data_IF_983348297274
#
_entry.id   IF_983348297274
#
_cell.length_a   1.000
_cell.length_b   1.000
_cell.length_c   1.000
_cell.angle_alpha   90.00
_cell.angle_beta   90.00
_cell.angle_gamma   90.00
#
_symmetry.space_group_name_H-M   'P 1'
#
loop_
_entity.id
_entity.type
_entity.pdbx_description
1 polymer ?
#
# COMPACT_ATOMS: atom_id res chain seq x y z
N UNK A 1 -8.65 4.93 7.99
CA UNK A 1 -8.20 4.48 8.68
C UNK A 1 -8.22 4.52 10.01
N UNK A 2 -8.62 3.63 10.80
CA UNK A 2 -8.95 3.87 12.58
C UNK A 2 -7.77 2.91 13.48
N UNK A 3 -7.48 3.33 14.43
CA UNK A 3 -6.60 2.91 15.41
C UNK A 3 -7.12 1.83 16.07
N UNK A 4 -7.11 0.55 16.27
CA UNK A 4 -7.71 -0.46 16.93
C UNK A 4 -6.56 -0.98 17.95
N UNK A 5 -6.45 -0.64 18.75
CA UNK A 5 -5.57 -1.32 20.37
C UNK A 5 -6.56 -2.50 20.63
N UNK A 6 -6.38 -3.61 20.39
CA UNK A 6 -7.20 -5.15 21.70
C UNK A 6 -6.54 -5.24 22.61
N UNK A 7 -7.09 -4.73 23.64
CA UNK A 7 -6.35 -5.53 25.17
C UNK A 7 -7.33 -6.47 25.47
N UNK A 8 -6.55 -7.52 24.94
CA UNK A 8 -6.76 -9.08 25.52
C UNK A 8 -6.57 -9.00 27.05
N UNK A 9 -7.74 -9.68 27.87
CA UNK A 9 -7.14 -10.86 29.11
C UNK A 9 -7.69 -11.83 28.77
N UNK A 10 -6.62 -12.82 28.68
CA UNK A 10 -7.31 -14.35 28.57
C UNK A 10 -7.88 -14.39 29.69
N UNK A 11 -8.70 -15.15 29.88
CA UNK A 11 -9.47 -16.34 30.90
C UNK A 11 -9.51 -17.64 29.60
N UNK A 12 -8.75 -18.49 30.57
CA UNK A 12 -8.88 -20.35 30.39
C UNK A 12 -9.98 -20.80 30.39
N UNK A 13 -10.39 -21.47 29.90
CA UNK A 13 -11.82 -22.09 29.79
C UNK A 13 -11.09 -23.86 29.91
N UNK A 14 -11.34 -24.56 30.83
CA UNK A 14 -11.09 -25.91 30.89
C UNK A 14 -12.12 -26.85 30.38
N UNK A 15 -11.92 -28.11 29.75
CA UNK A 15 -12.55 -28.37 29.33
C UNK A 15 -13.42 -29.69 30.24
N UNK A 16 -14.59 -30.15 30.61
CA UNK A 16 -15.14 -31.20 31.59
C UNK A 16 -14.32 -32.63 31.18
N UNK A 17 -14.63 -33.78 32.23
CA UNK A 17 -14.15 -34.76 31.80
C UNK A 17 -15.23 -36.03 31.62
N UNK A 18 -14.61 -37.15 31.36
CA UNK A 18 -15.29 -38.27 30.19
C UNK A 18 -16.12 -39.15 31.13
N UNK A 19 -16.64 -39.78 30.33
CA UNK A 19 -17.61 -40.56 31.39
C UNK A 19 -17.47 -41.96 30.48
N UNK A 20 -17.28 -43.28 30.99
CA UNK A 20 -17.05 -44.66 30.63
C UNK A 20 -18.39 -44.85 30.24
N UNK A 21 -18.76 -46.38 29.25
CA UNK A 21 -18.83 -47.58 29.56
C UNK A 21 -19.31 -48.76 28.50
N UNK A 22 -18.79 -49.35 28.19
CA UNK A 22 -18.95 -50.60 27.67
C UNK A 22 -20.46 -51.19 27.16
N UNK A 23 -20.12 -51.82 25.43
CA UNK A 23 -20.32 -53.35 25.34
C UNK A 23 -21.87 -53.75 25.11
N UNK A 24 -21.98 -53.70 23.55
CA UNK A 24 -22.69 -55.30 23.43
C UNK A 24 -22.17 -55.50 21.73
N UNK A 25 -21.86 -56.92 21.22
CA UNK A 25 -21.84 -57.23 20.34
C UNK A 25 -22.84 -57.77 19.24
N UNK A 26 -22.83 -57.20 18.05
CA UNK A 26 -23.54 -57.96 16.89
C UNK A 26 -22.88 -57.60 15.29
N UNK A 27 -22.45 -58.78 15.04
CA UNK A 27 -22.03 -58.73 13.66
C UNK A 27 -23.23 -58.47 12.65
N UNK A 28 -23.27 -57.70 12.21
CA UNK A 28 -23.66 -57.41 10.89
C UNK A 28 -22.83 -57.05 9.83
N UNK A 29 -22.80 -58.06 8.70
CA UNK A 29 -22.20 -58.00 7.52
C UNK A 29 -22.35 -57.03 6.71
N UNK A 30 -22.34 -55.43 6.53
CA UNK A 30 -23.37 -55.01 5.63
C UNK A 30 -21.78 -54.90 4.12
N UNK A 31 -22.16 -55.05 3.23
CA UNK A 31 -21.04 -54.74 1.82
C UNK A 31 -19.92 -53.43 1.65
N UNK A 32 -19.25 -53.71 1.42
CA UNK A 32 -18.47 -52.60 1.06
C UNK A 32 -18.68 -51.79 -0.15
N UNK A 33 -19.44 -50.60 -0.13
CA UNK A 33 -19.39 -49.81 -1.43
C UNK A 33 -18.13 -49.06 -1.22
N UNK A 34 -17.19 -49.16 -2.19
CA UNK A 34 -15.95 -48.38 -2.35
C UNK A 34 -17.10 -47.10 -3.43
N UNK A 35 -17.33 -45.98 -2.64
CA UNK A 35 -17.65 -44.68 -2.72
C UNK A 35 -16.55 -43.89 -2.53
N UNK A 36 -15.33 -44.15 -2.62
CA UNK A 36 -14.26 -42.82 -1.85
C UNK A 36 -14.37 -41.73 -2.87
N UNK A 37 -15.62 -40.57 -2.52
CA UNK A 37 -15.70 -39.91 -3.24
C UNK A 37 -14.40 -38.89 -2.58
N UNK A 38 -13.34 -39.04 -3.20
CA UNK A 38 -12.32 -37.90 -3.12
C UNK A 38 -12.93 -36.59 -3.01
N UNK A 39 -13.49 -35.67 -2.33
CA UNK A 39 -13.32 -34.13 -2.59
C UNK A 39 -11.99 -34.08 -2.34
N UNK A 40 -11.08 -33.53 -3.48
CA UNK A 40 -9.95 -33.07 -3.43
C UNK A 40 -10.02 -31.80 -2.73
N UNK A 41 -10.37 -30.91 -1.37
CA UNK A 41 -9.98 -29.97 -1.19
C UNK A 41 -8.63 -29.78 -1.95
N UNK A 42 -8.44 -28.94 -2.92
CA UNK A 42 -7.62 -27.68 -3.36
C UNK A 42 -7.63 -26.46 -2.48
N UNK A 43 -7.39 -26.50 -1.03
CA UNK A 43 -6.45 -25.67 -0.49
C UNK A 43 -5.47 -25.06 -1.56
N UNK A 44 -5.95 -24.27 -1.89
CA UNK A 44 -4.82 -23.24 -2.97
C UNK A 44 -3.95 -22.99 -1.79
N UNK A 45 -2.39 -22.62 -2.27
CA UNK A 45 -1.73 -22.15 -0.99
C UNK A 45 -1.61 -20.86 -0.98
N UNK A 46 -2.03 -19.96 -0.19
CA UNK A 46 -1.98 -18.55 -0.29
C UNK A 46 0.02 -17.99 -0.73
N UNK A 47 -0.06 -17.38 -0.95
CA UNK A 47 1.12 -17.02 -1.49
C UNK A 47 2.19 -16.05 0.29
N UNK A 48 2.98 -16.58 0.18
CA UNK A 48 3.55 -16.23 1.16
C UNK A 48 3.44 -14.42 1.83
N UNK A 49 3.57 -13.48 2.59
CA UNK A 49 3.05 -12.47 2.33
C UNK A 49 4.86 -11.83 2.20
N UNK A 50 4.81 -10.92 1.69
CA UNK A 50 6.22 -10.73 1.00
C UNK A 50 6.04 -9.25 1.47
N UNK A 51 7.44 -8.69 1.65
CA UNK A 51 7.60 -6.97 2.14
C UNK A 51 8.52 -6.11 1.18
N UNK A 52 8.20 -4.82 1.04
CA UNK A 52 8.93 -3.82 0.67
C UNK A 52 10.61 -3.90 0.58
N UNK A 53 11.29 -3.37 -0.65
CA UNK A 53 12.35 -3.25 -0.41
C UNK A 53 12.65 -2.00 0.99
N UNK A 54 13.46 -2.14 2.16
CA UNK A 54 13.89 -1.10 2.75
C UNK A 54 14.68 -0.06 2.56
N UNK A 55 14.61 1.22 2.40
CA UNK A 55 15.71 1.87 1.69
C UNK A 55 16.22 3.00 3.20
N UNK A 56 17.29 3.16 3.21
CA UNK A 56 17.70 3.81 4.67
C UNK A 56 17.79 5.49 4.12
N UNK A 57 17.37 6.40 4.46
CA UNK A 57 17.50 7.96 4.41
C UNK A 57 18.88 8.45 5.13
N UNK A 58 19.38 8.71 4.18
CA UNK A 58 20.80 9.56 4.08
C UNK A 58 20.93 10.23 3.44
N UNK A 59 21.99 11.59 3.81
CA UNK A 59 22.32 12.74 2.87
C UNK A 59 23.71 12.04 2.41
N UNK A 60 24.17 10.91 1.92
CA UNK A 60 25.04 9.94 1.24
C UNK A 60 24.39 9.77 -0.41
N UNK A 61 23.02 9.51 -0.24
CA UNK A 61 22.41 8.76 -1.60
C UNK A 61 21.37 9.77 -1.64
N UNK A 62 20.78 10.10 -2.95
CA UNK A 62 19.61 10.16 -3.64
C UNK A 62 19.25 8.55 -3.43
N UNK A 63 17.70 8.97 -3.19
CA UNK A 63 17.28 7.75 -3.69
C UNK A 63 16.32 7.72 -4.87
N UNK A 64 16.07 7.05 -5.91
CA UNK A 64 15.44 7.30 -7.11
C UNK A 64 13.57 7.01 -6.88
N UNK A 65 12.46 7.81 -6.91
CA UNK A 65 11.22 7.29 -6.44
C UNK A 65 10.62 7.34 -8.13
N UNK A 66 10.04 6.52 -8.68
CA UNK A 66 9.52 6.90 -9.98
C UNK A 66 8.05 6.22 -9.88
N UNK A 67 7.22 7.45 -10.15
CA UNK A 67 5.81 6.75 -10.12
C UNK A 67 5.43 6.24 -11.89
N UNK A 68 4.89 5.61 -12.22
CA UNK A 68 4.71 4.54 -13.63
C UNK A 68 3.12 4.12 -13.17
N UNK A 69 2.83 3.81 -14.51
CA UNK A 69 1.71 2.74 -14.33
C UNK A 69 2.18 1.54 -14.03
N UNK A 70 1.81 0.80 -13.52
CA UNK A 70 2.30 -0.86 -12.78
C UNK A 70 0.72 -2.30 -13.07
N UNK A 71 1.11 -3.10 -13.29
CA UNK A 71 0.04 -4.11 -13.30
C UNK A 71 -0.81 -4.07 -11.63
N UNK A 72 -2.17 -3.96 -11.51
CA UNK A 72 -2.55 -4.30 -10.03
C UNK A 72 -2.89 -5.49 -10.19
N UNK A 73 -1.78 -6.56 -9.40
CA UNK A 73 -1.88 -8.43 -9.28
C UNK A 73 -2.19 -8.70 -10.43
N UNK A 74 -3.27 -9.50 -10.65
CA UNK A 74 -3.37 -10.48 -11.52
C UNK A 74 -4.61 -9.76 -12.82
N UNK A 75 -4.70 -8.59 -12.38
CA UNK A 75 -6.08 -8.31 -13.21
C UNK A 75 -6.26 -8.02 -14.23
N UNK A 76 -4.91 -8.01 -15.01
CA UNK A 76 -4.64 -7.82 -16.52
C UNK A 76 -4.93 -6.46 -16.98
N UNK A 77 -5.04 -5.24 -16.10
CA UNK A 77 -4.94 -3.89 -15.68
C UNK A 77 -3.96 -3.18 -15.21
N UNK A 78 -2.98 -1.87 -15.76
CA UNK A 78 -2.70 -1.24 -14.79
C UNK A 78 -3.07 -0.18 -13.54
N UNK A 79 -2.52 0.10 -12.64
CA UNK A 79 -3.01 0.85 -11.86
C UNK A 79 -1.19 2.28 -11.97
N UNK A 80 -1.46 3.20 -10.81
CA UNK A 80 -0.26 4.32 -10.48
C UNK A 80 0.23 3.11 -9.32
N UNK A 81 1.93 3.23 -9.38
CA UNK A 81 2.52 3.08 -8.09
C UNK A 81 3.65 2.90 -8.58
N UNK A 82 4.42 3.22 -7.34
CA UNK A 82 6.22 3.68 -7.39
C UNK A 82 7.45 2.42 -7.44
N UNK A 83 7.90 2.72 -8.27
CA UNK A 83 9.03 1.84 -8.20
C UNK A 83 8.50 0.27 -9.14
N UNK A 84 7.84 0.41 -9.78
CA UNK A 84 7.21 -1.24 -10.07
C UNK A 84 5.92 -1.93 -9.30
N UNK A 85 5.79 -1.03 -8.35
CA UNK A 85 5.02 -1.90 -7.26
C UNK A 85 3.85 -0.81 -6.48
N UNK A 86 2.73 -1.79 -6.34
CA UNK A 86 1.73 -1.26 -5.05
C UNK A 86 1.88 -2.05 -3.86
N UNK A 87 2.52 -1.38 -2.86
CA UNK A 87 2.79 -0.13 -2.38
C UNK A 87 4.41 0.21 -2.92
N UNK A 88 5.28 1.36 -2.65
CA UNK A 88 6.46 1.41 -2.74
C UNK A 88 7.41 1.07 -2.17
N UNK A 89 8.49 1.39 -2.23
CA UNK A 89 9.66 1.19 -1.28
C UNK A 89 9.49 1.41 0.49
N UNK A 90 9.80 0.90 0.95
CA UNK A 90 9.85 1.72 2.74
C UNK A 90 10.98 2.22 3.14
N UNK A 91 10.53 3.85 2.87
CA UNK A 91 11.85 5.00 3.78
C UNK A 91 12.18 4.28 5.21
N UNK A 92 13.30 4.39 5.77
CA UNK A 92 12.94 4.36 7.38
C UNK A 92 14.39 5.42 7.34
N UNK A 93 14.12 6.99 8.80
CA UNK A 93 14.94 7.44 8.82
C UNK A 93 15.06 7.46 10.60
N UNK A 94 15.91 8.38 10.77
CA UNK A 94 15.80 8.48 12.63
C UNK A 94 15.49 9.98 12.38
N UNK A 95 15.28 10.30 13.78
CA UNK A 95 14.64 12.13 13.87
C UNK A 95 16.23 12.75 13.71
N UNK A 96 15.98 13.69 13.50
CA UNK A 96 16.82 14.81 12.90
C UNK A 96 17.65 14.23 11.45
N UNK A 97 17.24 13.32 10.99
CA UNK A 97 17.47 12.87 9.67
C UNK A 97 17.28 13.31 8.57
N UNK A 98 17.88 12.83 7.50
CA UNK A 98 17.16 13.86 6.08
C UNK A 98 16.47 12.45 5.16
N UNK A 99 16.15 12.72 4.52
CA UNK A 99 15.50 11.88 3.43
C UNK A 99 15.52 12.82 1.85
N UNK A 100 16.70 12.07 1.13
CA UNK A 100 16.76 12.83 -0.61
C UNK A 100 16.08 12.09 -1.38
N UNK A 101 15.80 12.50 -2.27
CA UNK A 101 14.67 11.77 -3.13
C UNK A 101 14.91 12.21 -4.46
N UNK A 102 15.24 11.70 -5.78
CA UNK A 102 15.30 11.99 -7.05
C UNK A 102 13.80 11.44 -7.24
N UNK A 103 12.41 12.41 -7.46
CA UNK A 103 11.40 11.74 -7.85
C UNK A 103 11.68 11.77 -9.55
N UNK A 104 10.67 10.78 -10.06
CA UNK A 104 10.60 10.65 -11.16
C UNK A 104 9.21 10.70 -12.26
N UNK A 105 8.33 11.19 -12.86
CA UNK A 105 7.30 11.03 -13.58
C UNK A 105 7.41 10.51 -14.46
N UNK A 106 7.10 9.05 -14.62
CA UNK A 106 7.23 8.76 -15.42
C UNK A 106 6.27 8.27 -16.37
N UNK A 107 4.54 8.84 -15.86
CA UNK A 107 3.33 8.88 -16.45
C UNK A 107 3.68 9.44 -17.90
N UNK A 108 2.29 8.63 -18.55
CA UNK A 108 2.40 9.07 -20.34
C UNK A 108 1.37 10.49 -19.98
N UNK A 109 2.23 11.69 -21.28
CA UNK A 109 1.35 13.17 -20.91
C UNK A 109 -0.13 12.89 -21.86
N UNK A 110 -0.03 12.04 -22.32
CA UNK A 110 -1.49 11.65 -22.76
C UNK A 110 -2.73 11.29 -21.91
N UNK A 111 -2.28 11.16 -20.72
CA UNK A 111 -3.09 10.95 -19.69
C UNK A 111 -4.36 12.09 -18.94
N UNK A 112 -3.26 13.47 -19.39
CA UNK A 112 -3.68 14.56 -18.69
C UNK A 112 -5.30 15.10 -20.07
N UNK A 113 -6.00 14.48 -20.10
CA UNK A 113 -6.97 14.53 -20.99
C UNK A 113 -8.34 15.38 -21.08
N UNK A 114 -8.18 15.62 -19.50
CA UNK A 114 -9.13 16.37 -18.79
C UNK A 114 -9.72 18.01 -19.08
N UNK A 115 -10.34 19.00 -19.18
CA UNK A 115 -10.48 20.31 -19.34
C UNK A 115 -10.71 20.84 -18.10
N UNK A 116 -9.46 21.43 -16.93
CA UNK A 116 -9.48 22.43 -15.93
C UNK A 116 -10.09 23.29 -16.01
N UNK A 117 -11.20 23.24 -16.80
CA UNK A 117 -11.96 25.21 -17.15
C UNK A 117 -13.56 23.56 -16.54
N UNK A 118 -13.94 22.48 -16.46
CA UNK A 118 -14.91 22.13 -16.69
C UNK A 118 -14.79 20.54 -15.69
N UNK A 119 -14.08 19.80 -15.56
CA UNK A 119 -13.39 19.06 -14.91
C UNK A 119 -12.83 19.70 -13.22
N UNK A 120 -13.26 18.51 -12.72
CA UNK A 120 -12.06 18.62 -10.91
C UNK A 120 -11.31 17.63 -11.64
N UNK A 121 -11.26 16.79 -12.34
CA UNK A 121 -10.13 15.85 -12.63
C UNK A 121 -9.05 16.10 -13.67
N UNK A 122 -8.05 16.74 -14.09
CA UNK A 122 -7.80 17.01 -15.08
C UNK A 122 -5.78 16.96 -15.65
N UNK A 123 -5.74 16.51 -14.16
CA UNK A 123 -3.79 16.56 -13.95
C UNK A 123 -3.45 15.15 -13.72
N UNK A 124 -4.64 14.05 -14.36
CA UNK A 124 -4.40 13.01 -14.04
C UNK A 124 -2.81 12.63 -14.25
N UNK A 125 -1.93 12.63 -15.13
CA UNK A 125 -0.64 12.36 -14.83
C UNK A 125 0.32 13.19 -14.60
N UNK A 126 0.06 14.36 -14.01
CA UNK A 126 0.65 15.51 -13.41
C UNK A 126 0.90 14.75 -11.70
N UNK A 127 1.89 15.13 -11.42
CA UNK A 127 2.08 14.59 -9.93
C UNK A 127 2.94 14.89 -9.02
N UNK A 128 3.10 14.94 -7.75
CA UNK A 128 4.01 15.61 -6.44
C UNK A 128 4.02 14.20 -6.03
N UNK A 129 4.77 14.86 -5.06
CA UNK A 129 5.41 13.98 -3.22
C UNK A 129 4.90 14.81 -2.50
N UNK A 130 3.86 14.50 -1.30
CA UNK A 130 3.29 14.49 -0.16
C UNK A 130 4.03 13.50 1.09
N UNK A 131 4.70 14.04 2.13
CA UNK A 131 5.02 12.80 3.08
C UNK A 131 3.38 13.39 4.92
N UNK A 132 2.99 12.45 4.38
CA UNK A 132 2.11 12.54 5.18
C UNK A 132 2.14 12.02 6.44
N UNK A 133 2.08 13.31 7.75
CA UNK A 133 2.99 13.35 9.66
C UNK A 133 4.17 13.26 9.61
N UNK A 134 5.01 13.82 8.78
CA UNK A 134 6.46 14.11 8.48
C UNK A 134 5.80 15.65 8.82
N UNK A 135 6.88 15.91 10.11
CA UNK A 135 6.74 17.63 10.25
C UNK A 135 8.30 18.11 9.69
N UNK A 136 8.03 18.66 8.29
CA UNK A 136 9.03 19.48 7.63
C UNK A 136 8.50 20.61 6.46
N UNK A 137 9.17 20.82 6.03
CA UNK A 137 9.24 22.65 5.91
C UNK A 137 7.96 22.36 4.58
N UNK A 138 7.52 23.23 4.11
CA UNK A 138 6.58 23.60 2.77
C UNK A 138 7.06 24.41 1.83
N UNK A 139 8.35 24.62 1.87
CA UNK A 139 9.15 25.28 1.32
C UNK A 139 9.58 24.76 0.09
N UNK A 140 9.68 25.27 -0.97
CA UNK A 140 10.41 24.55 -2.23
C UNK A 140 11.71 25.45 -3.02
N UNK A 141 12.19 25.07 -4.63
CA UNK A 141 12.58 25.70 -5.21
C UNK A 141 12.09 27.49 -5.59
N UNK A 142 10.79 27.11 -5.27
CA UNK A 142 10.61 28.55 -5.29
C UNK A 142 10.53 29.55 -4.47
N UNK A 143 10.56 29.24 -3.03
CA UNK A 143 11.26 29.96 -2.25
C UNK A 143 13.00 30.35 -1.75
N UNK A 144 13.41 29.69 -3.13
CA UNK A 144 14.74 30.07 -3.37
C UNK A 144 15.88 28.95 -2.28
N UNK A 145 15.23 27.71 -1.76
CA UNK A 145 15.79 26.28 -2.00
C UNK A 145 16.31 25.73 -3.11
N UNK A 146 17.56 24.43 -3.00
CA UNK A 146 17.80 24.19 -4.30
C UNK A 146 17.12 22.88 -4.47
N UNK A 147 16.01 22.81 -3.76
CA UNK A 147 15.00 21.17 -3.85
C UNK A 147 14.01 21.61 -3.40
N UNK A 148 12.88 20.91 -3.51
CA UNK A 148 11.35 21.09 -2.98
C UNK A 148 11.25 20.14 -1.81
N UNK A 149 10.78 20.49 -0.67
CA UNK A 149 10.41 20.18 0.38
C UNK A 149 8.65 19.64 0.27
N UNK A 150 8.29 19.17 1.38
CA UNK A 150 6.71 19.03 1.51
C UNK A 150 5.42 19.75 0.70
N UNK A 151 5.79 20.61 -0.28
CA UNK A 151 5.00 21.55 -1.11
C UNK A 151 3.92 21.04 -2.37
N UNK A 152 2.49 20.93 -1.73
CA UNK A 152 1.78 20.56 -2.24
C UNK A 152 1.71 21.02 -3.56
N UNK A 153 1.95 22.47 -3.91
CA UNK A 153 1.89 22.67 -5.31
C UNK A 153 2.47 22.78 -6.33
N UNK A 154 3.57 21.82 -5.97
CA UNK A 154 4.67 21.54 -6.93
C UNK A 154 4.05 20.46 -7.77
N UNK A 155 4.42 20.87 -9.33
CA UNK A 155 3.27 20.23 -10.63
C UNK A 155 4.83 19.59 -11.12
N UNK A 156 4.63 17.93 -11.07
CA UNK A 156 6.00 17.48 -11.73
C UNK A 156 5.22 17.02 -12.95
N UNK A 157 5.64 17.28 -13.97
CA UNK A 157 5.13 16.88 -15.33
C UNK A 157 5.37 15.44 -15.67
N UNK A 158 4.20 14.89 -16.54
CA UNK A 158 4.69 14.17 -17.40
C UNK A 158 6.56 13.49 -17.92
N UNK A 159 7.28 12.68 -17.33
CA UNK A 159 8.33 12.61 -18.12
C UNK A 159 9.54 13.62 -17.62
N UNK A 160 8.92 14.06 -16.76
CA UNK A 160 9.66 15.26 -16.13
C UNK A 160 10.23 14.48 -14.89
N UNK A 161 11.67 15.24 -13.72
CA UNK A 161 12.18 14.53 -12.80
C UNK A 161 12.24 16.01 -12.05
N UNK A 162 12.51 15.79 -10.66
CA UNK A 162 12.57 17.02 -9.62
C UNK A 162 13.29 16.42 -8.15
N UNK A 163 13.85 17.29 -7.37
CA UNK A 163 14.51 16.75 -5.98
C UNK A 163 13.93 17.30 -5.08
N UNK A 164 13.32 16.18 -4.25
CA UNK A 164 12.35 16.31 -2.83
C UNK A 164 13.83 15.94 -1.82
N UNK A 165 13.80 16.73 -0.77
CA UNK A 165 14.25 16.77 0.37
C UNK A 165 13.70 16.90 1.60
N UNK A 166 13.56 15.92 2.41
CA UNK A 166 12.97 15.95 3.85
C UNK A 166 13.59 15.90 4.71
N UNK A 167 13.96 17.18 5.52
CA UNK A 167 14.59 17.29 6.90
C UNK A 167 13.31 16.87 8.10
N UNK A 168 13.77 16.12 8.75
CA UNK A 168 13.04 16.11 10.46
C UNK A 168 13.89 16.86 11.22
N UNK A 169 13.15 17.83 12.03
CA UNK A 169 13.57 17.95 13.14
C UNK A 169 14.33 17.00 14.58
N UNK A 170 15.41 17.16 15.20
CA UNK A 170 15.79 15.93 16.29
C UNK A 170 14.72 15.30 17.09
N UNK A 171 13.13 16.61 16.97
CA UNK A 171 12.82 16.01 18.19
C UNK A 171 11.33 15.74 17.68
N UNK A 172 11.49 15.14 15.90
CA UNK A 172 9.99 14.61 15.50
C UNK A 172 10.24 13.13 16.30
N UNK A 173 9.03 12.76 16.52
CA UNK A 173 8.32 11.48 16.96
C UNK A 173 8.56 10.07 16.08
N UNK A 174 8.77 9.52 16.52
CA UNK A 174 9.11 8.12 15.78
C UNK A 174 7.87 7.35 15.63
N UNK A 175 7.20 6.53 14.86
CA UNK A 175 6.27 5.82 14.31
C UNK A 175 6.03 5.80 12.71
N UNK A 176 4.70 5.14 12.23
CA UNK A 176 4.54 5.31 11.15
C UNK A 176 4.09 6.02 10.38
N UNK A 177 5.00 6.48 9.50
CA UNK A 177 4.03 7.78 8.55
C UNK A 177 3.44 6.77 6.83
N UNK A 178 3.92 8.28 6.02
CA UNK A 178 3.49 7.24 4.46
C UNK A 178 3.70 8.64 3.43
N UNK A 179 3.89 7.98 2.63
CA UNK A 179 3.85 8.83 1.24
C UNK A 179 3.13 8.57 0.19
N UNK A 180 2.26 10.03 -0.74
CA UNK A 180 1.41 9.48 -1.94
C UNK A 180 1.63 10.79 -2.31
N UNK A 181 1.50 10.62 -3.62
CA UNK A 181 0.95 11.87 -4.48
C UNK A 181 -0.49 12.65 -4.03
N UNK A 182 -0.22 14.39 -3.71
CA UNK A 182 -1.48 15.24 -3.24
C UNK A 182 -1.55 16.23 -4.70
N UNK A 183 -1.42 16.06 -5.40
CA UNK A 183 -1.45 16.69 -6.17
C UNK A 183 -3.28 16.84 -6.54
N UNK A 184 -3.70 17.95 -6.54
CA UNK A 184 -4.57 18.58 -6.70
C UNK A 184 -5.09 18.00 -8.13
N UNK A 185 -6.72 17.73 -8.37
CA UNK A 185 -6.49 16.91 -9.60
C UNK A 185 -6.41 15.57 -9.97
N UNK A 186 -5.35 15.13 -9.19
CA UNK A 186 -4.91 13.95 -9.88
C UNK A 186 -4.60 13.22 -8.36
N UNK A 187 -4.65 13.59 -7.09
CA UNK A 187 -4.88 12.36 -5.88
C UNK A 187 -5.67 11.64 -6.23
N UNK A 188 -6.96 11.85 -6.39
CA UNK A 188 -7.84 10.38 -6.29
C UNK A 188 -7.63 8.89 -7.49
N UNK A 189 -6.70 9.37 -7.94
CA UNK A 189 -6.43 8.55 -9.42
C UNK A 189 -5.20 7.85 -8.99
N UNK A 190 -3.88 8.23 -8.65
CA UNK A 190 -3.04 8.28 -7.92
C UNK A 190 -2.47 7.76 -6.65
N UNK A 191 -2.64 8.65 -5.88
CA UNK A 191 -2.81 7.47 -4.36
C UNK A 191 -4.46 6.29 -4.53
N UNK A 192 -5.63 6.58 -4.79
CA UNK A 192 -6.68 5.88 -4.84
C UNK A 192 -6.30 4.57 -5.90
N UNK A 193 -5.65 4.89 -6.85
CA UNK A 193 -5.01 3.93 -7.41
C UNK A 193 -3.64 2.55 -6.80
N UNK A 194 -2.94 3.58 -5.57
CA UNK A 194 -2.20 2.45 -5.19
C UNK A 194 -0.52 3.08 -5.35
N UNK A 195 -0.44 4.91 -5.44
CA UNK A 195 0.79 5.13 -5.51
C UNK A 195 0.95 5.84 -4.25
N UNK A 196 1.29 4.79 -3.15
CA UNK A 196 1.90 5.37 -2.06
C UNK A 196 3.17 4.06 -1.52
N UNK A 197 3.48 4.92 -0.38
CA UNK A 197 4.54 3.87 0.66
C UNK A 197 4.70 4.45 1.75
N UNK A 198 6.09 3.56 2.47
CA UNK A 198 5.78 3.72 3.73
C UNK A 198 7.04 4.69 4.57
N UNK A 199 7.07 5.28 5.33
CA UNK A 199 8.26 6.12 5.70
C UNK A 199 7.75 5.62 7.25
N UNK A 200 8.84 4.73 7.72
CA UNK A 200 9.14 4.57 9.60
C UNK A 200 10.17 5.56 9.76
N UNK A 201 9.71 6.70 11.25
CA UNK A 201 10.49 7.24 11.60
C UNK A 201 11.23 6.40 12.98
N UNK A 202 12.05 5.91 12.67
CA UNK A 202 12.81 5.12 14.23
C UNK A 202 12.59 5.38 15.56
N UNK A 203 12.25 4.73 16.45
CA UNK A 203 12.12 5.75 17.79
C UNK A 203 13.51 5.74 18.47
N UNK A 204 13.86 6.95 19.13
CA UNK A 204 14.79 6.62 19.51
C UNK A 204 15.74 5.87 20.51
N UNK A 205 16.98 5.61 20.60
CA UNK A 205 17.75 4.47 21.61
C UNK A 205 17.24 4.28 22.71
N UNK A 206 16.63 3.47 23.42
CA UNK A 206 15.95 3.51 24.55
C UNK A 206 14.61 4.19 24.83
N UNK A 207 13.95 4.01 23.94
CA UNK A 207 12.86 4.97 24.03
C UNK A 207 11.90 3.33 24.28
N UNK A 208 11.71 2.55 23.82
CA UNK A 208 11.18 1.32 23.82
C UNK A 208 11.57 0.40 24.91
N UNK A 209 11.11 -0.25 25.95
CA UNK A 209 11.54 -1.09 26.83
C UNK A 209 11.99 -2.36 26.02
N UNK A 210 13.07 -2.78 26.45
CA UNK A 210 13.80 -4.10 25.80
C UNK A 210 13.04 -5.43 25.40
N UNK A 211 11.61 -5.49 26.09
CA UNK A 211 11.09 -6.75 25.63
C UNK A 211 10.01 -6.19 24.61
N UNK A 212 9.86 -5.31 23.93
CA UNK A 212 9.28 -4.55 23.16
C UNK A 212 10.44 -3.87 21.74
N UNK A 213 11.45 -3.98 22.12
CA UNK A 213 12.50 -3.42 21.39
C UNK A 213 13.07 -4.68 20.60
N UNK A 214 13.06 -5.57 21.27
CA UNK A 214 13.86 -6.89 20.56
C UNK A 214 12.49 -7.69 19.59
N UNK A 215 10.93 -7.29 20.11
CA UNK A 215 10.09 -8.16 19.14
C UNK A 215 9.91 -7.78 17.80
N UNK A 216 9.86 -8.74 16.51
CA UNK A 216 9.83 -9.09 15.38
C UNK A 216 8.99 -7.94 14.87
N UNK A 217 9.39 -6.55 13.78
CA UNK A 217 8.76 -5.88 13.57
C UNK A 217 8.38 -6.70 12.04
N UNK A 218 7.18 -6.19 12.12
CA UNK A 218 6.36 -6.58 10.97
C UNK A 218 5.46 -5.64 9.91
N UNK A 219 5.74 -4.84 9.28
CA UNK A 219 5.06 -3.74 8.30
C UNK A 219 3.88 -4.77 7.55
N UNK A 220 2.63 -4.00 7.97
CA UNK A 220 1.44 -4.37 6.51
C UNK A 220 0.93 -3.25 6.32
N UNK A 221 1.39 -3.07 4.76
CA UNK A 221 0.24 -1.64 4.33
C UNK A 221 -0.45 -2.34 3.77
N UNK A 222 -1.96 -1.80 4.30
CA UNK A 222 -3.48 -2.56 4.14
C UNK A 222 -3.77 -1.20 3.06
N UNK A 223 -4.21 -1.92 1.57
CA UNK A 223 -5.05 -1.12 0.70
C UNK A 223 -6.57 -1.65 0.30
N UNK A 224 -7.22 -0.77 0.19
CA UNK A 224 -8.61 -1.08 -0.80
C UNK A 224 -8.52 -0.27 -1.74
N UNK A 225 -8.99 -0.76 -2.77
CA UNK A 225 -9.06 -0.48 -4.41
C UNK A 225 -10.65 -1.17 -4.66
N UNK A 226 -11.86 0.09 -4.58
CA UNK A 226 -12.86 0.06 -5.34
C UNK A 226 -12.93 0.21 -7.05
N UNK A 227 -12.86 -0.90 -7.61
CA UNK A 227 -12.61 -0.55 -8.84
C UNK A 227 -13.85 0.19 -9.64
N UNK A 228 -15.52 -0.30 -8.98
CA UNK A 228 -16.09 0.96 -9.51
C UNK A 228 -15.90 2.61 -9.48
N UNK A 229 -15.52 2.35 -8.21
CA UNK A 229 -15.30 3.81 -8.26
C UNK A 229 -14.04 4.39 -8.94
N UNK A 230 -13.00 4.03 -8.64
CA UNK A 230 -11.87 4.27 -9.57
C UNK A 230 -12.06 4.42 -11.02
N UNK A 231 -12.66 3.75 -11.68
CA UNK A 231 -13.16 3.28 -13.35
C UNK A 231 -14.34 4.79 -13.34
N UNK A 232 -14.98 5.31 -12.59
CA UNK A 232 -15.85 6.15 -12.72
C UNK A 232 -15.39 7.11 -12.73
N UNK A 233 -14.16 7.60 -12.30
CA UNK A 233 -13.01 8.50 -11.63
C UNK A 233 -12.18 8.86 -12.59
N UNK A 234 -11.57 7.30 -13.39
CA UNK A 234 -11.09 7.48 -14.47
C UNK A 234 -11.62 8.38 -16.12
N UNK A 235 -12.70 7.92 -16.57
CA UNK A 235 -14.20 8.05 -16.92
C UNK A 235 -14.22 9.49 -17.12
N UNK A 236 -14.26 10.29 -15.59
CA UNK A 236 -14.20 11.85 -15.81
C UNK A 236 -13.30 12.49 -15.86
N UNK A 237 -12.04 11.67 -15.80
CA UNK A 237 -10.79 12.59 -15.87
C UNK A 237 -10.22 11.90 -17.19
N UNK A 238 -11.38 11.33 -17.92
CA UNK A 238 -10.96 10.87 -19.52
C UNK A 238 -9.24 10.39 -19.45
N UNK A 239 -8.97 9.81 -18.52
CA UNK A 239 -7.87 8.93 -18.23
C UNK A 239 -7.77 7.33 -18.73
N UNK A 240 -6.70 7.23 -19.53
CA UNK A 240 -7.04 5.50 -20.48
C UNK A 240 -6.00 4.75 -18.94
N UNK A 241 -5.92 5.39 -17.86
CA UNK A 241 -5.89 4.61 -16.52
C UNK A 241 -7.06 4.12 -15.87
N UNK A 242 -7.30 2.63 -15.78
CA UNK A 242 -8.16 1.97 -15.13
C UNK A 242 -9.81 2.47 -15.55
N UNK A 243 -9.85 3.09 -16.74
CA UNK A 243 -11.01 3.55 -17.52
C UNK A 243 -12.21 1.91 -17.85
N UNK A 244 -11.56 1.29 -17.76
CA UNK A 244 -12.70 -0.67 -17.73
C UNK A 244 -12.06 -1.59 -16.68
N UNK A 245 -11.44 -1.08 -15.75
CA UNK A 245 -10.94 -1.98 -14.30
C UNK A 245 -12.31 -2.81 -13.94
N UNK A 246 -12.95 -2.16 -13.98
CA UNK A 246 -14.89 -2.47 -13.15
C UNK A 246 -15.31 -3.74 -14.14
N UNK A 247 -15.21 -3.33 -15.33
CA UNK A 247 -15.64 -3.68 -16.60
C UNK A 247 -15.19 -4.98 -16.32
N UNK A 248 -13.82 -5.10 -16.75
CA UNK A 248 -12.72 -5.85 -17.27
C UNK A 248 -13.03 -7.18 -16.02
N UNK A 249 -12.48 -6.79 -14.74
CA UNK A 249 -12.89 -7.57 -13.55
C UNK A 249 -14.27 -8.05 -13.50
N UNK A 250 -14.99 -7.28 -13.65
CA UNK A 250 -16.67 -8.02 -13.71
C UNK A 250 -16.69 -9.09 -15.01
N UNK A 251 -16.46 -8.94 -16.15
CA UNK A 251 -16.34 -9.82 -17.34
C UNK A 251 -15.32 -10.74 -17.05
N UNK A 252 -14.14 -10.70 -16.25
CA UNK A 252 -13.35 -11.84 -15.84
C UNK A 252 -13.77 -12.62 -14.65
N UNK A 253 -14.82 -12.10 -13.76
CA UNK A 253 -15.51 -12.74 -12.66
C UNK A 253 -14.53 -12.92 -11.84
N UNK A 254 -13.74 -11.72 -11.27
CA UNK A 254 -12.84 -11.26 -10.25
C UNK A 254 -13.46 -10.40 -9.54
N UNK A 255 -13.28 -10.08 -8.22
CA UNK A 255 -13.72 -9.50 -7.17
C UNK A 255 -13.54 -7.74 -7.69
N UNK A 256 -14.41 -7.16 -7.36
CA UNK A 256 -14.08 -5.57 -7.63
C UNK A 256 -14.17 -4.86 -6.32
N UNK A 257 -13.88 -5.65 -5.11
CA UNK A 257 -13.72 -4.74 -4.49
C UNK A 257 -12.50 -5.29 -3.48
N UNK A 258 -11.63 -4.88 -3.69
CA UNK A 258 -10.14 -5.50 -3.69
C UNK A 258 -9.39 -5.22 -1.83
N UNK A 259 -9.07 -5.73 -1.46
CA UNK A 259 -8.00 -5.21 -0.25
C UNK A 259 -6.81 -6.57 -0.61
N UNK A 260 -5.96 -5.64 -0.21
CA UNK A 260 -4.39 -5.70 -0.74
C UNK A 260 -3.42 -5.66 1.06
N UNK A 261 -2.69 -6.80 0.99
CA UNK A 261 -1.79 -6.91 2.29
C UNK A 261 -0.26 -6.77 1.45
N UNK A 262 0.28 -5.36 1.60
CA UNK A 262 1.74 -5.50 0.97
C UNK A 262 1.09 -5.37 -0.50
N UNK A 263 0.52 -5.13 -1.23
CA UNK A 263 0.11 -5.30 -2.23
C UNK A 263 -0.39 -7.17 -3.17
N UNK A 264 -0.83 -7.44 -2.15
CA UNK A 264 -1.05 -9.04 -2.32
C UNK A 264 -2.36 -9.34 -2.21
N UNK A 265 -3.30 -10.00 -2.81
CA UNK A 265 -4.26 -10.90 -2.40
C UNK A 265 -4.19 -11.86 -1.39
N UNK A 266 -5.10 -11.77 -0.08
CA UNK A 266 -5.12 -12.87 1.02
C UNK A 266 -3.61 -13.47 1.48
N UNK A 267 -2.28 -13.13 1.31
CA UNK A 267 -1.28 -13.72 1.60
C UNK A 267 -1.35 -14.46 3.01
N UNK A 268 -0.34 -15.54 3.20
CA UNK A 268 -0.49 -15.87 4.88
C UNK A 268 0.80 -15.56 5.55
#
# INVERSE_FOLDING_TARGET
IFWIRPALRAHLCEPPPTRTSAGCCCQIMVRLSLAALCAGLTAGLAAELTFMPVLQASTAQWHTLTIEAVPLGNYGFDTYGFNGGVPGPTFRMQPGGTLQVNFVNNLNASGNNGDCATSVFCKGTTSNLHTHGLHVSSQSTADGLEYNSDDIFIEVEPGSETMYQFNLPENHMGGTHWYHPHLHHATALQAGGGAAGVIIVEDPEGYLPEPYASMEERLLFLSHHDLQKLQAIATEAQSGILETAYTDATEANMETDIFLVNGQSMPQ
#
